data_IF_935047486479
#
_entry.id   IF_935047486479
#
_cell.length_a   1.000
_cell.length_b   1.000
_cell.length_c   1.000
_cell.angle_alpha   90.00
_cell.angle_beta   90.00
_cell.angle_gamma   90.00
#
_symmetry.space_group_name_H-M   'P 1'
#
loop_
_entity.id
_entity.type
_entity.pdbx_description
1 polymer ?
#
# COMPACT_ATOMS: atom_id res chain seq x y z
N UNK A 1 -13.42 8.22 -12.17
CA UNK A 1 -11.77 8.50 -11.51
C UNK A 1 -11.26 7.21 -12.01
N UNK A 2 -10.36 7.54 -12.73
CA UNK A 2 -9.38 6.49 -12.93
C UNK A 2 -8.57 5.52 -12.80
N UNK A 3 -8.80 4.10 -12.32
CA UNK A 3 -8.88 2.91 -11.27
C UNK A 3 -7.48 3.10 -10.99
N UNK A 4 -7.15 2.90 -9.88
CA UNK A 4 -5.23 2.45 -10.28
C UNK A 4 -5.30 0.89 -9.98
N UNK A 5 -5.38 0.77 -11.64
CA UNK A 5 -5.04 -0.45 -11.84
C UNK A 5 -3.68 -1.29 -11.66
N UNK A 6 -3.37 -2.47 -11.24
CA UNK A 6 -2.32 -2.46 -11.10
C UNK A 6 -1.03 -2.97 -12.30
N UNK A 7 -1.82 -3.51 -13.26
CA UNK A 7 -1.24 -3.72 -14.11
C UNK A 7 -0.97 -2.69 -15.43
N UNK A 8 -1.50 -1.39 -14.84
CA UNK A 8 -0.85 -0.05 -15.38
C UNK A 8 0.10 0.50 -15.18
N UNK A 9 -0.19 0.76 -13.34
CA UNK A 9 0.43 1.47 -12.51
C UNK A 9 1.63 1.06 -12.26
N UNK A 10 2.20 -0.64 -12.40
CA UNK A 10 2.92 -0.99 -12.01
C UNK A 10 4.28 -1.09 -12.71
N UNK A 11 3.59 -1.09 -14.23
CA UNK A 11 4.84 -0.83 -15.57
C UNK A 11 5.05 0.53 -15.28
N UNK A 12 4.58 1.46 -15.41
CA UNK A 12 4.30 3.08 -15.44
C UNK A 12 5.22 3.46 -14.18
N UNK A 13 5.25 3.15 -12.87
CA UNK A 13 6.32 2.99 -12.08
C UNK A 13 7.51 2.59 -11.92
N UNK A 14 7.89 1.51 -12.65
CA UNK A 14 8.95 0.83 -13.28
C UNK A 14 9.65 1.52 -13.80
N UNK A 15 9.18 1.91 -15.42
CA UNK A 15 9.65 2.74 -15.71
C UNK A 15 10.01 4.51 -15.70
N UNK A 16 9.73 5.29 -14.61
CA UNK A 16 9.98 6.46 -14.37
C UNK A 16 11.12 6.21 -13.34
N UNK A 17 10.96 5.30 -12.36
CA UNK A 17 12.12 5.00 -12.02
C UNK A 17 13.16 4.39 -12.39
N UNK A 18 13.08 3.62 -13.42
CA UNK A 18 14.35 3.18 -14.63
C UNK A 18 15.33 4.45 -14.70
N UNK A 19 14.15 5.60 -15.38
CA UNK A 19 14.32 7.22 -16.06
C UNK A 19 15.45 7.84 -15.20
N UNK A 20 15.18 7.72 -13.95
CA UNK A 20 15.54 8.29 -12.90
C UNK A 20 16.85 8.06 -12.16
N UNK A 21 17.17 6.96 -12.42
CA UNK A 21 18.40 6.23 -11.67
C UNK A 21 19.58 6.36 -12.45
N UNK A 22 19.56 6.96 -14.24
CA UNK A 22 20.79 6.98 -14.53
C UNK A 22 21.15 8.69 -14.08
N UNK A 23 20.06 9.79 -13.93
CA UNK A 23 20.13 11.01 -13.65
C UNK A 23 20.30 11.74 -11.81
N UNK A 24 20.17 10.56 -11.48
CA UNK A 24 20.14 10.87 -9.47
C UNK A 24 20.71 10.04 -8.57
N UNK A 25 21.75 10.52 -8.33
CA UNK A 25 22.68 9.64 -7.60
C UNK A 25 21.88 8.67 -6.23
N UNK A 26 20.96 9.31 -5.53
CA UNK A 26 20.28 9.31 -4.36
C UNK A 26 18.89 9.32 -4.99
N UNK A 27 17.79 8.13 -4.81
CA UNK A 27 16.19 8.15 -4.74
C UNK A 27 15.70 7.62 -3.57
N UNK A 28 14.72 7.89 -3.25
CA UNK A 28 13.63 7.51 -2.24
C UNK A 28 12.77 7.34 -2.50
N UNK A 29 12.12 6.62 -1.88
CA UNK A 29 10.51 6.47 -2.46
C UNK A 29 9.79 6.60 -1.09
N UNK A 30 8.66 7.72 -1.39
CA UNK A 30 7.29 8.01 -0.72
C UNK A 30 6.56 7.23 -0.80
N UNK A 31 5.55 6.92 -0.26
CA UNK A 31 4.79 5.49 -0.91
C UNK A 31 3.54 5.75 0.50
N UNK A 32 1.80 6.46 0.36
CA UNK A 32 1.14 5.96 1.14
C UNK A 32 0.04 5.25 0.43
N UNK A 33 -0.91 4.82 1.77
CA UNK A 33 -1.94 3.71 1.42
C UNK A 33 -1.68 3.01 0.62
N UNK A 34 -2.67 2.72 -0.64
CA UNK A 34 -2.57 1.72 -1.93
C UNK A 34 -1.82 1.80 -2.39
N UNK A 35 -1.07 3.17 -3.28
CA UNK A 35 -0.17 3.88 -3.23
C UNK A 35 1.28 3.23 -3.06
N UNK A 36 1.87 3.06 -1.67
CA UNK A 36 2.61 2.31 -0.80
C UNK A 36 3.21 0.62 -1.19
N UNK A 37 1.70 0.20 -1.69
CA UNK A 37 1.76 -1.09 -2.17
C UNK A 37 2.12 -1.09 -3.36
N UNK A 38 1.28 -0.19 -4.32
CA UNK A 38 1.58 -0.62 -5.95
C UNK A 38 3.29 -0.14 -6.29
N UNK A 39 3.88 0.96 -5.31
CA UNK A 39 4.93 0.91 -5.16
C UNK A 39 6.52 0.26 -4.92
N UNK A 40 5.82 -0.19 -3.51
CA UNK A 40 6.65 -1.46 -3.47
C UNK A 40 6.83 -2.57 -4.50
N UNK A 41 5.06 -2.78 -4.80
CA UNK A 41 4.59 -3.94 -5.78
C UNK A 41 6.16 -3.89 -7.35
N UNK A 42 5.76 -2.55 -7.61
CA UNK A 42 7.43 -2.61 -8.65
C UNK A 42 8.32 -2.55 -8.55
N UNK A 43 8.63 -2.21 -7.65
CA UNK A 43 10.36 -1.70 -7.19
C UNK A 43 10.43 -2.87 -6.39
N UNK A 44 10.12 -4.08 -5.75
CA UNK A 44 10.85 -5.27 -4.88
C UNK A 44 12.07 -5.60 -5.58
N UNK A 45 11.93 -5.50 -7.32
CA UNK A 45 12.94 -6.50 -7.34
C UNK A 45 14.65 -5.66 -7.66
N UNK A 46 14.36 -4.02 -7.75
CA UNK A 46 15.30 -2.97 -7.11
C UNK A 46 14.67 -1.97 -6.48
N UNK A 47 14.99 -2.26 -5.34
CA UNK A 47 13.88 -1.20 -3.81
C UNK A 47 15.61 0.04 -3.94
N UNK A 48 14.62 0.92 -4.34
CA UNK A 48 15.28 2.39 -3.66
C UNK A 48 16.30 2.33 -2.44
N UNK A 49 16.83 3.55 -2.49
CA UNK A 49 18.28 3.57 -1.01
C UNK A 49 17.31 3.61 0.13
N UNK A 50 16.11 4.15 0.00
CA UNK A 50 15.45 4.36 1.44
C UNK A 50 13.79 4.54 1.37
N UNK A 51 12.82 3.95 1.78
CA UNK A 51 11.49 3.85 1.70
C UNK A 51 10.95 4.28 2.86
N UNK A 52 10.10 5.56 2.43
CA UNK A 52 9.07 5.96 3.80
C UNK A 52 7.66 5.36 3.62
N UNK A 53 6.72 5.06 4.54
CA UNK A 53 5.97 4.27 4.23
C UNK A 53 4.85 4.96 5.01
N UNK A 54 3.93 5.76 5.03
CA UNK A 54 2.87 6.14 5.56
C UNK A 54 0.92 5.50 5.63
N UNK A 55 0.80 4.94 6.65
CA UNK A 55 -0.79 3.66 6.23
C UNK A 55 -0.68 3.10 5.03
N UNK A 56 0.72 1.86 4.98
CA UNK A 56 0.56 1.38 3.78
C UNK A 56 -0.09 0.26 3.48
N UNK A 57 -0.97 0.17 2.50
CA UNK A 57 -1.78 -1.07 2.07
C UNK A 57 -0.67 -2.24 2.15
N UNK A 58 -0.64 -3.29 2.98
CA UNK A 58 1.07 -4.04 2.56
C UNK A 58 0.03 -5.08 2.37
N UNK A 59 -0.74 -5.89 2.42
CA UNK A 59 -1.68 -7.11 1.65
C UNK A 59 -3.24 -7.01 1.19
N UNK A 60 -2.70 -6.67 -0.25
CA UNK A 60 -3.79 -5.81 -1.43
C UNK A 60 -4.75 -7.45 -1.66
N UNK A 61 -4.56 -8.27 -1.50
CA UNK A 61 -5.78 -9.38 -1.54
C UNK A 61 -6.39 -9.45 0.24
N UNK A 62 -5.97 -9.70 1.24
CA UNK A 62 -6.81 -9.62 2.42
C UNK A 62 -7.22 -8.08 2.50
N UNK A 63 -7.20 -6.85 2.11
CA UNK A 63 -8.37 -5.44 1.67
C UNK A 63 -9.10 -5.80 0.63
N UNK A 64 -9.11 -6.28 -0.22
CA UNK A 64 -10.56 -6.88 -1.65
C UNK A 64 -11.07 -8.26 -0.45
N UNK A 65 -10.61 -8.50 0.17
CA UNK A 65 -11.72 -9.58 0.52
C UNK A 65 -11.91 -8.79 1.85
N UNK A 66 -11.88 -8.65 2.51
CA UNK A 66 -12.58 -7.54 3.66
C UNK A 66 -13.28 -6.37 2.86
N UNK A 67 -12.77 -5.95 2.01
CA UNK A 67 -13.87 -4.88 1.30
C UNK A 67 -15.17 -5.85 0.63
N UNK A 68 -14.98 -7.41 0.10
CA UNK A 68 -15.97 -8.39 -0.19
C UNK A 68 -16.80 -8.69 0.85
N UNK A 69 -16.25 -9.01 2.18
CA UNK A 69 -16.97 -9.30 3.21
C UNK A 69 -18.02 -8.31 3.85
N UNK A 70 -17.56 -6.92 3.81
CA UNK A 70 -18.52 -6.08 3.97
C UNK A 70 -19.62 -5.68 3.64
N UNK A 71 -19.47 -5.59 1.88
CA UNK A 71 -20.06 -5.84 1.05
C UNK A 71 -21.24 -6.69 0.62
N UNK A 72 -21.09 -7.90 1.36
CA UNK A 72 -21.41 -9.18 1.38
C UNK A 72 -21.81 -9.82 0.01
N UNK A 73 -20.32 -9.39 -0.52
CA UNK A 73 -20.08 -10.29 -1.65
C UNK A 73 -19.26 -11.48 -1.80
N UNK A 74 -19.60 -12.79 -2.54
CA UNK A 74 -18.82 -14.00 -2.93
C UNK A 74 -17.55 -13.76 -3.51
N UNK A 75 -16.70 -14.51 -3.66
CA UNK A 75 -16.11 -14.88 -4.88
C UNK A 75 -15.86 -15.54 -6.05
N UNK A 76 -17.02 -15.77 -6.04
CA UNK A 76 -18.40 -16.85 -7.07
C UNK A 76 -19.32 -15.57 -7.73
N UNK A 77 -19.69 -14.84 -7.10
CA UNK A 77 -20.55 -13.34 -7.43
C UNK A 77 -19.61 -12.65 -8.17
N UNK A 78 -18.22 -12.04 -7.49
CA UNK A 78 -17.46 -11.59 -8.23
C UNK A 78 -16.91 -12.22 -9.52
N UNK A 79 -16.59 -13.19 -9.56
CA UNK A 79 -15.93 -13.73 -11.08
C UNK A 79 -17.06 -13.87 -11.71
N UNK A 80 -18.46 -14.23 -11.13
CA UNK A 80 -19.41 -14.43 -12.57
C UNK A 80 -19.82 -12.89 -12.75
N UNK A 81 -19.99 -11.84 -12.39
CA UNK A 81 -20.21 -10.52 -12.75
C UNK A 81 -18.83 -9.84 -13.32
N UNK A 82 -17.48 -10.05 -12.73
CA UNK A 82 -16.35 -9.61 -13.66
C UNK A 82 -16.01 -8.67 -12.64
N UNK A 83 -16.59 -7.15 -12.13
CA UNK A 83 -17.08 -6.33 -11.50
C UNK A 83 -18.41 -5.70 -10.67
N UNK A 84 -18.07 -5.46 -9.41
CA UNK A 84 -19.21 -5.32 -8.35
C UNK A 84 -18.99 -3.52 -7.60
N UNK A 85 -19.86 -2.63 -8.38
CA UNK A 85 -19.65 -1.27 -7.50
C UNK A 85 -20.50 -1.90 -5.98
N UNK A 86 -19.72 -1.29 -4.92
CA UNK A 86 -19.87 -1.32 -3.70
C UNK A 86 -20.04 -0.10 -3.18
N UNK A 87 -21.45 0.29 -1.58
CA UNK A 87 -21.41 1.02 -0.97
C UNK A 87 -20.51 2.04 -0.51
N UNK A 88 -19.36 1.39 -0.68
CA UNK A 88 -18.12 2.16 0.19
C UNK A 88 -16.98 3.21 -1.12
N UNK A 89 -18.16 3.29 -2.24
CA UNK A 89 -17.27 4.33 -3.57
C UNK A 89 -16.09 3.39 -4.28
N UNK A 90 -16.28 2.03 -3.71
CA UNK A 90 -15.46 1.38 -4.25
C UNK A 90 -15.75 0.30 -5.21
N UNK A 91 -14.91 -0.32 -6.45
CA UNK A 91 -15.37 -1.48 -7.36
C UNK A 91 -14.60 -2.45 -6.69
N UNK A 92 -15.27 -3.40 -6.59
CA UNK A 92 -14.92 -4.81 -6.53
C UNK A 92 -14.63 -5.60 -7.93
N UNK A 93 -13.26 -5.86 -8.04
CA UNK A 93 -12.78 -6.30 -9.83
C UNK A 93 -12.36 -7.76 -9.37
N UNK A 94 -13.17 -8.76 -10.52
CA UNK A 94 -12.51 -10.03 -10.45
C UNK A 94 -11.01 -10.00 -11.05
N UNK A 95 -10.69 -9.49 -11.92
CA UNK A 95 -9.26 -9.34 -12.50
C UNK A 95 -8.41 -8.55 -11.93
N UNK A 96 -8.70 -7.68 -10.84
CA UNK A 96 -7.79 -7.08 -9.64
C UNK A 96 -7.16 -7.71 -9.07
N UNK A 97 -8.11 -9.06 -8.27
CA UNK A 97 -8.21 -9.93 -7.37
C UNK A 97 -7.23 -11.08 -8.03
N UNK A 98 -7.67 -11.97 -9.06
CA UNK A 98 -6.50 -12.78 -9.96
C UNK A 98 -4.98 -12.10 -9.76
N UNK A 99 -4.81 -10.91 -10.65
CA UNK A 99 -3.65 -10.10 -10.66
C UNK A 99 -3.03 -9.96 -9.43
N UNK A 100 -3.28 -9.30 -8.39
CA UNK A 100 -2.81 -9.71 -7.02
C UNK A 100 -2.45 -11.00 -6.28
N UNK A 101 -2.92 -11.83 -6.55
CA UNK A 101 -2.98 -13.57 -6.43
C UNK A 101 -1.73 -14.30 -7.22
N UNK A 102 -1.75 -13.21 -8.28
CA UNK A 102 -0.88 -14.05 -9.26
C UNK A 102 1.30 -13.42 -9.50
N UNK A 103 0.61 -11.96 -8.24
CA UNK A 103 1.63 -11.11 -8.39
C UNK A 103 1.72 -10.97 -6.41
N UNK A 104 2.14 -11.98 -6.04
CA UNK A 104 2.47 -11.15 -4.43
C UNK A 104 3.56 -10.32 -4.52
N UNK A 105 3.63 -9.80 -3.45
CA UNK A 105 4.51 -8.65 -2.84
C UNK A 105 5.38 -9.54 -1.80
N UNK A 106 6.77 -9.13 -2.02
CA UNK A 106 7.74 -9.85 -1.49
C UNK A 106 8.84 -8.33 -1.24
N UNK A 107 8.92 -7.77 -0.18
CA UNK A 107 9.75 -6.39 -0.03
C UNK A 107 10.74 -6.73 0.66
N UNK A 108 11.42 -6.18 0.37
CA UNK A 108 13.15 -6.43 1.25
C UNK A 108 13.89 -4.69 1.12
N UNK A 109 13.29 -3.75 0.69
CA UNK A 109 13.87 -2.57 0.82
C UNK A 109 14.11 -2.36 2.33
N UNK A 110 15.11 -1.30 2.63
CA UNK A 110 14.98 -0.16 3.52
C UNK A 110 13.86 0.52 3.85
N UNK A 111 13.32 0.37 5.02
CA UNK A 111 12.00 0.24 5.05
C UNK A 111 11.88 1.47 6.52
N UNK A 112 11.30 2.58 6.52
CA UNK A 112 10.58 3.07 7.56
C UNK A 112 9.05 3.29 7.41
N UNK A 113 7.95 2.97 8.69
CA UNK A 113 6.34 2.74 8.71
C UNK A 113 5.85 3.50 9.55
N UNK A 114 5.43 4.24 9.22
CA UNK A 114 4.40 5.04 10.32
C UNK A 114 2.55 4.15 10.07
N UNK A 115 2.72 3.89 10.79
CA UNK A 115 1.44 3.46 11.20
C UNK A 115 0.44 3.98 11.98
N UNK A 116 -0.97 4.01 11.88
CA UNK A 116 -1.66 4.35 13.31
C UNK A 116 -2.05 3.43 14.43
N UNK A 117 -2.40 2.81 15.01
CA UNK A 117 -2.89 1.92 15.58
C UNK A 117 -4.51 1.68 15.52
N UNK A 118 -5.55 2.95 15.21
CA UNK A 118 -6.81 2.42 14.56
C UNK A 118 -6.80 2.61 12.85
N UNK A 119 -6.28 2.08 12.41
CA UNK A 119 -5.93 1.59 10.92
C UNK A 119 -6.98 0.87 10.77
N UNK A 120 -8.35 1.44 9.60
CA UNK A 120 -9.50 0.44 9.62
C UNK A 120 -9.00 -0.58 8.14
N UNK A 121 -7.62 -0.07 7.24
CA UNK A 121 -7.72 -0.92 6.19
C UNK A 121 -6.71 -1.71 6.31
N UNK A 122 -5.35 -1.37 7.30
CA UNK A 122 -4.46 -2.66 7.47
C UNK A 122 -4.65 -2.79 8.70
N UNK A 123 -5.03 -3.71 9.38
CA UNK A 123 -4.72 -4.47 10.81
C UNK A 123 -3.44 -4.12 11.04
N UNK A 124 -3.31 -4.30 12.48
CA UNK A 124 -1.93 -4.47 13.41
C UNK A 124 -1.37 -5.41 13.30
N UNK A 125 -2.33 -6.72 12.86
CA UNK A 125 -1.54 -8.33 12.60
C UNK A 125 -0.83 -7.97 11.19
N UNK A 126 -1.67 -7.53 10.13
CA UNK A 126 -1.29 -7.40 8.93
C UNK A 126 0.49 -6.76 9.18
N UNK A 127 0.34 -5.02 9.54
CA UNK A 127 1.27 -4.83 9.75
C UNK A 127 2.81 -5.54 10.42
N UNK A 128 2.49 -5.88 11.49
CA UNK A 128 3.51 -6.29 11.94
C UNK A 128 3.88 -8.13 11.55
N UNK A 129 3.64 -8.16 10.67
CA UNK A 129 3.55 -9.69 9.76
C UNK A 129 4.66 -8.95 8.44
N UNK A 130 3.98 -8.04 8.06
CA UNK A 130 5.11 -7.14 7.03
C UNK A 130 6.11 -6.41 7.75
N UNK A 131 6.22 -6.17 8.35
CA UNK A 131 7.68 -5.78 9.99
C UNK A 131 8.74 -6.97 9.34
N UNK A 132 8.03 -7.95 10.18
CA UNK A 132 8.70 -9.66 10.76
C UNK A 132 9.63 -9.91 9.11
N UNK A 133 8.82 -9.77 7.81
CA UNK A 133 8.84 -10.01 6.93
C UNK A 133 9.98 -9.28 5.88
N UNK A 134 9.64 -8.29 5.82
CA UNK A 134 10.52 -6.99 5.06
C UNK A 134 11.84 -6.27 6.09
N UNK A 135 11.97 -6.65 7.54
CA UNK A 135 12.75 -5.92 8.23
C UNK A 135 12.39 -4.76 8.48
N UNK A 136 11.24 -4.14 8.09
CA UNK A 136 11.01 -2.57 7.88
C UNK A 136 11.08 -2.21 9.60
N UNK A 137 11.36 -0.54 9.71
CA UNK A 137 11.03 -0.54 11.13
C UNK A 137 9.44 -0.03 11.17
N UNK A 138 8.74 0.06 12.04
CA UNK A 138 7.63 0.34 12.48
C UNK A 138 7.59 1.25 13.87
N UNK A 139 7.05 2.42 13.20
CA UNK A 139 6.82 3.65 14.29
C UNK A 139 5.08 3.77 14.57
N UNK A 140 4.68 3.62 15.29
CA UNK A 140 2.93 3.48 15.64
C UNK A 140 2.82 4.90 16.18
N UNK A 141 1.44 5.66 15.75
CA UNK A 141 0.88 6.44 16.16
C UNK A 141 -0.11 6.16 17.47
N UNK A 142 -0.48 6.20 18.77
CA UNK A 142 -1.64 6.00 19.40
C UNK A 142 -2.58 6.87 19.16
N UNK A 143 -4.01 6.43 18.69
CA UNK A 143 -4.66 7.06 18.33
C UNK A 143 -4.80 7.63 16.88
N UNK A 144 -3.67 7.40 15.90
CA UNK A 144 -4.07 7.18 14.86
C UNK A 144 -4.48 6.90 13.54
N UNK A 145 -5.55 7.11 12.96
CA UNK A 145 -6.20 6.77 11.69
C UNK A 145 -5.74 6.65 10.39
N UNK A 146 -6.16 5.60 9.49
CA UNK A 146 -5.71 5.55 8.16
C UNK A 146 -4.58 6.83 7.84
N UNK A 147 -6.10 7.86 7.47
CA UNK A 147 -5.85 9.39 7.22
C UNK A 147 -4.95 9.92 7.46
N UNK A 148 -4.72 9.96 8.71
CA UNK A 148 -3.79 11.14 9.72
C UNK A 148 -4.18 12.70 9.10
N UNK A 149 -5.65 12.86 8.95
CA UNK A 149 -6.25 13.60 8.82
C UNK A 149 -6.69 14.99 10.01
N UNK A 150 -6.23 14.67 11.54
CA UNK A 150 -6.43 15.63 12.18
C UNK A 150 -5.08 16.33 12.72
N UNK A 151 -5.51 17.79 13.15
CA UNK A 151 -4.20 18.44 13.31
C UNK A 151 -3.13 17.66 14.05
N UNK A 152 -3.54 17.10 15.05
CA UNK A 152 -2.33 16.41 15.78
C UNK A 152 -1.73 15.22 15.07
N UNK A 153 -2.46 14.30 14.42
CA UNK A 153 -1.88 13.38 13.42
C UNK A 153 -1.26 13.58 12.11
N UNK A 154 -1.54 15.09 11.64
CA UNK A 154 -0.65 15.79 10.63
C UNK A 154 0.64 16.32 11.38
N UNK A 155 0.73 16.84 12.53
CA UNK A 155 1.83 17.00 13.00
C UNK A 155 2.88 15.94 13.32
N UNK A 156 2.04 14.76 13.91
CA UNK A 156 3.00 13.30 14.28
C UNK A 156 3.14 12.65 12.59
N UNK A 157 2.70 13.15 11.45
CA UNK A 157 3.09 12.88 10.00
C UNK A 157 4.50 13.19 9.69
N UNK A 158 4.26 14.94 9.95
CA UNK A 158 5.28 15.87 9.86
C UNK A 158 7.00 15.85 10.57
N UNK A 159 6.38 15.22 11.84
CA UNK A 159 7.53 15.34 12.53
C UNK A 159 8.12 13.48 12.32
N UNK A 160 7.31 12.83 12.30
CA UNK A 160 8.19 11.71 11.69
C UNK A 160 8.77 11.74 10.24
N UNK A 161 8.74 12.33 9.51
CA UNK A 161 8.91 12.36 8.07
C UNK A 161 10.23 13.80 8.27
N UNK A 162 10.27 14.67 9.07
CA UNK A 162 11.59 15.47 9.55
C UNK A 162 12.94 14.31 9.63
N UNK A 163 12.27 13.23 10.47
CA UNK A 163 13.14 12.67 11.10
C UNK A 163 13.68 11.23 10.47
N UNK A 164 13.16 11.28 9.42
CA UNK A 164 13.30 10.24 8.61
C UNK A 164 13.80 10.24 7.08
N UNK A 165 14.10 11.47 6.90
CA UNK A 165 14.30 12.38 5.41
C UNK A 165 15.61 12.67 5.44
#
# INVERSE_FOLDING_TARGET
>A
PEQLLPWVAVPEIEAVYARMKPVWAHIRLYGVSIGAWLAMRALQGDAPEQTLLVSPVVDMEALITNMMQYAHVTEEQLHRAGEIPTDLGETLSWPYLCWVREHPLHWHGRTQVLYGDRDALTSRTMIERFRQESGAHLTIMEGGEHWFHTPVQMAAVQTWEEANL
#
